data_IF_601731757314
#
_entry.id   IF_601731757314
#
_cell.length_a   1.000
_cell.length_b   1.000
_cell.length_c   1.000
_cell.angle_alpha   90.00
_cell.angle_beta   90.00
_cell.angle_gamma   90.00
#
_symmetry.space_group_name_H-M   'P 1'
#
loop_
_entity.id
_entity.type
_entity.pdbx_description
1 polymer ?
#
# COMPACT_ATOMS: atom_id res chain seq x y z
N UNK A 1 27.54 -8.73 1.88
CA UNK A 1 28.14 -8.12 3.17
C UNK A 1 27.65 -7.83 4.48
N UNK A 2 27.44 -9.24 5.58
CA UNK A 2 26.97 -9.45 6.74
C UNK A 2 27.52 -8.09 7.43
N UNK A 3 26.50 -6.85 7.19
CA UNK A 3 26.77 -6.00 8.54
C UNK A 3 26.26 -6.53 9.83
N UNK A 4 27.43 -6.68 10.74
CA UNK A 4 27.79 -7.28 12.22
C UNK A 4 26.80 -6.18 13.11
N UNK A 5 26.40 -5.64 13.12
CA UNK A 5 25.61 -4.14 14.74
C UNK A 5 25.47 -5.16 15.56
N UNK A 6 26.60 -6.01 16.13
CA UNK A 6 26.53 -6.41 17.20
C UNK A 6 25.51 -6.06 18.71
N UNK A 7 24.23 -6.44 18.89
CA UNK A 7 23.50 -6.14 19.78
C UNK A 7 22.12 -5.45 19.50
N UNK A 8 22.19 -5.32 17.85
CA UNK A 8 20.66 -4.81 17.21
C UNK A 8 20.27 -6.60 17.04
N UNK A 9 18.60 -5.60 17.14
CA UNK A 9 17.70 -6.76 16.37
C UNK A 9 18.37 -7.24 14.85
N UNK A 10 18.30 -8.67 14.45
CA UNK A 10 18.46 -8.81 13.21
C UNK A 10 17.40 -9.15 12.06
N UNK A 11 16.75 -7.75 12.08
CA UNK A 11 15.33 -8.02 11.21
C UNK A 11 15.77 -8.22 9.35
N UNK A 12 14.82 -9.11 9.00
CA UNK A 12 14.85 -9.81 7.87
C UNK A 12 14.32 -9.23 6.82
N UNK A 13 13.16 -8.73 7.36
CA UNK A 13 12.21 -8.22 6.26
C UNK A 13 11.11 -7.39 6.88
N UNK A 14 10.64 -6.58 6.21
CA UNK A 14 8.74 -6.25 6.57
C UNK A 14 8.08 -7.49 6.47
N UNK A 15 7.35 -7.98 7.54
CA UNK A 15 6.28 -9.50 7.57
C UNK A 15 5.48 -8.87 6.76
N UNK A 16 4.21 -7.95 7.66
CA UNK A 16 3.03 -7.70 7.16
C UNK A 16 2.63 -6.27 7.83
N UNK A 17 1.54 -6.00 7.58
CA UNK A 17 0.87 -4.62 8.02
C UNK A 17 -0.27 -4.90 8.19
N UNK A 18 -0.91 -4.57 9.44
CA UNK A 18 -2.12 -4.09 9.59
C UNK A 18 -3.16 -2.96 10.09
N UNK A 19 -4.05 -2.76 9.03
CA UNK A 19 -4.65 -2.15 9.03
C UNK A 19 -6.51 -2.08 9.84
N UNK A 20 -6.72 -0.58 10.43
CA UNK A 20 -7.51 -0.55 10.87
C UNK A 20 -8.54 -0.37 10.22
N UNK A 21 -10.01 -0.82 10.43
CA UNK A 21 -10.72 -0.56 9.52
C UNK A 21 -12.27 -0.64 10.67
N UNK A 22 -13.59 0.20 9.69
CA UNK A 22 -14.74 0.40 10.54
C UNK A 22 -15.71 -0.63 10.27
N UNK A 23 -15.51 -1.79 9.01
CA UNK A 23 -16.55 -2.42 8.97
C UNK A 23 -15.87 -3.63 8.03
N UNK A 24 -15.61 -4.61 8.19
CA UNK A 24 -15.10 -6.02 7.56
C UNK A 24 -16.19 -5.98 5.93
N UNK A 25 -17.44 -5.89 5.82
CA UNK A 25 -18.01 -6.25 4.82
C UNK A 25 -17.93 -5.20 4.33
N UNK A 26 -17.71 -3.79 4.23
CA UNK A 26 -17.07 -2.65 3.34
C UNK A 26 -15.76 -3.04 2.56
N UNK A 27 -15.13 -3.32 3.63
CA UNK A 27 -13.59 -3.28 3.45
C UNK A 27 -13.07 -4.47 2.36
N UNK A 28 -13.67 -5.62 3.09
CA UNK A 28 -12.92 -6.86 1.88
C UNK A 28 -13.25 -6.74 0.70
N UNK A 29 -14.14 -6.69 0.58
CA UNK A 29 -14.66 -6.20 -0.61
C UNK A 29 -13.50 -5.30 -1.64
N UNK A 30 -13.32 -4.42 -0.92
CA UNK A 30 -12.73 -3.03 -1.52
C UNK A 30 -10.88 -4.31 -2.18
N UNK A 31 -10.31 -4.64 -0.74
CA UNK A 31 -8.96 -5.31 -0.90
C UNK A 31 -8.81 -6.41 -1.46
N UNK A 32 -10.35 -7.65 -1.50
CA UNK A 32 -10.43 -8.56 -2.61
C UNK A 32 -10.53 -8.02 -3.98
N UNK A 33 -11.61 -7.30 -4.34
CA UNK A 33 -12.30 -7.47 -5.62
C UNK A 33 -11.69 -6.14 -6.50
N UNK A 34 -11.43 -5.16 -5.77
CA UNK A 34 -10.77 -3.83 -6.43
C UNK A 34 -9.22 -3.40 -6.54
N UNK A 35 -8.43 -4.48 -5.25
CA UNK A 35 -7.11 -4.37 -5.37
C UNK A 35 -6.80 -5.91 -5.64
N UNK A 36 -6.93 -6.82 -6.02
CA UNK A 36 -7.03 -8.21 -6.15
C UNK A 36 -6.41 -9.23 -5.43
N UNK A 37 -6.31 -8.88 -4.03
CA UNK A 37 -5.70 -9.19 -3.13
C UNK A 37 -6.35 -10.58 -2.77
N UNK A 38 -5.27 -11.60 -2.74
CA UNK A 38 -5.97 -12.84 -2.03
C UNK A 38 -6.52 -13.26 -0.66
N UNK A 39 -7.54 -13.34 -0.61
CA UNK A 39 -8.39 -13.47 1.31
C UNK A 39 -7.65 -14.80 1.44
N UNK A 40 -6.88 -15.12 2.58
CA UNK A 40 -5.88 -16.48 2.81
C UNK A 40 -7.08 -16.79 4.24
N UNK A 41 -7.16 -16.46 5.35
CA UNK A 41 -7.80 -16.98 6.26
C UNK A 41 -8.38 -15.43 7.17
N UNK A 42 -9.52 -16.02 8.18
CA UNK A 42 -10.26 -14.98 9.28
C UNK A 42 -10.00 -15.34 10.86
N UNK A 43 -9.61 -14.20 11.37
CA UNK A 43 -9.97 -14.44 12.71
C UNK A 43 -11.05 -14.20 13.45
N UNK A 44 -12.05 -15.16 13.49
CA UNK A 44 -13.24 -14.71 13.45
C UNK A 44 -14.07 -13.60 12.92
N UNK A 45 -14.78 -13.03 13.48
CA UNK A 45 -15.53 -11.79 12.49
C UNK A 45 -14.62 -10.33 12.77
N UNK A 46 -13.23 -10.57 13.23
CA UNK A 46 -12.31 -9.61 13.94
C UNK A 46 -11.47 -9.26 12.82
N UNK A 47 -11.17 -9.92 11.87
CA UNK A 47 -9.39 -10.15 11.39
C UNK A 47 -10.03 -10.70 10.28
N UNK A 48 -9.47 -10.24 8.84
CA UNK A 48 -9.28 -11.02 7.14
C UNK A 48 -8.17 -10.57 6.84
N UNK A 49 -7.10 -11.86 6.70
CA UNK A 49 -5.77 -11.39 6.08
C UNK A 49 -5.82 -11.74 4.67
N UNK A 50 -5.03 -11.01 4.24
CA UNK A 50 -4.72 -11.39 2.68
C UNK A 50 -3.15 -11.48 2.19
N UNK A 51 -2.84 -11.70 1.10
CA UNK A 51 -1.89 -11.90 0.62
C UNK A 51 -1.55 -11.52 -1.13
N UNK A 52 -0.65 -10.60 -1.38
CA UNK A 52 -0.58 -9.67 -2.14
C UNK A 52 0.28 -10.86 -3.68
N UNK A 53 0.98 -11.93 -2.99
CA UNK A 53 1.93 -13.28 -3.87
C UNK A 53 1.63 -14.31 -3.81
N UNK A 54 2.72 -14.94 -2.52
CA UNK A 54 2.42 -16.19 -2.29
C UNK A 54 3.09 -16.22 -0.30
N UNK A 55 3.10 -15.05 0.33
CA UNK A 55 3.07 -15.56 1.72
C UNK A 55 2.16 -15.84 2.27
N UNK A 56 2.62 -16.12 3.71
CA UNK A 56 1.21 -16.33 4.67
C UNK A 56 0.00 -15.15 4.80
N UNK A 57 0.71 -14.07 4.79
CA UNK A 57 -0.34 -12.36 4.64
C UNK A 57 0.65 -11.56 4.24
N UNK A 58 0.45 -10.33 4.08
CA UNK A 58 0.93 -9.56 3.93
C UNK A 58 0.25 -8.19 4.23
N UNK A 59 -0.98 -8.07 4.27
CA UNK A 59 -2.23 -7.14 4.76
C UNK A 59 -2.92 -7.85 5.90
N UNK A 60 -3.24 -7.25 6.68
CA UNK A 60 -4.50 -7.65 7.83
C UNK A 60 -5.57 -6.60 7.78
N UNK A 61 -7.02 -6.66 7.65
CA UNK A 61 -7.88 -5.84 8.33
C UNK A 61 -8.13 -6.05 9.77
N UNK A 62 -8.04 -5.20 10.95
CA UNK A 62 -8.51 -5.41 11.65
C UNK A 62 -9.74 -4.48 11.90
N UNK A 63 -11.31 -5.25 12.20
CA UNK A 63 -12.31 -4.67 12.82
C UNK A 63 -12.12 -3.35 14.05
N UNK A 64 -12.49 -2.81 14.01
CA UNK A 64 -12.98 -1.55 15.23
C UNK A 64 -13.91 -1.14 15.39
N UNK A 65 -14.45 -0.24 16.18
CA UNK A 65 -15.64 0.01 16.26
C UNK A 65 -15.98 0.87 15.65
N UNK A 66 -17.70 0.71 14.76
CA UNK A 66 -18.33 1.48 13.70
C UNK A 66 -18.12 3.10 13.62
N UNK A 67 -18.38 3.63 14.88
CA UNK A 67 -18.42 5.04 15.36
C UNK A 67 -16.94 5.45 15.58
N UNK A 68 -15.58 4.60 14.83
CA UNK A 68 -14.78 5.15 15.68
C UNK A 68 -14.08 6.37 14.99
N UNK A 69 -13.91 7.56 15.44
CA UNK A 69 -13.28 8.58 14.95
C UNK A 69 -11.77 8.19 13.96
N UNK A 70 -11.84 8.76 12.59
CA UNK A 70 -11.06 9.11 12.03
C UNK A 70 -9.41 9.08 12.82
N UNK A 71 -8.05 9.07 12.19
CA UNK A 71 -6.73 9.55 12.92
C UNK A 71 -6.82 10.91 12.27
N UNK A 72 -6.11 12.06 13.07
CA UNK A 72 -6.11 13.38 12.66
C UNK A 72 -4.93 13.38 11.28
N UNK A 73 -5.17 13.65 10.52
CA UNK A 73 -4.03 14.17 9.49
C UNK A 73 -2.33 14.16 10.05
N UNK A 74 -2.46 14.78 10.86
CA UNK A 74 -0.95 15.85 11.63
C UNK A 74 -0.49 14.20 12.61
N UNK A 75 -1.52 12.92 13.44
CA UNK A 75 -1.33 12.26 13.93
C UNK A 75 -0.24 11.57 13.71
N UNK A 76 1.11 11.22 14.41
CA UNK A 76 1.84 9.88 14.24
C UNK A 76 1.52 8.80 14.22
N UNK A 77 1.62 8.33 13.10
CA UNK A 77 1.30 6.84 12.26
C UNK A 77 1.65 6.28 11.47
N UNK A 78 1.03 5.45 10.41
CA UNK A 78 1.54 4.93 9.18
C UNK A 78 0.87 6.24 8.24
N UNK A 79 1.92 6.10 7.70
CA UNK A 79 1.01 7.59 6.43
C UNK A 79 0.35 6.93 5.09
N UNK A 80 1.28 5.45 4.85
CA UNK A 80 0.73 4.58 3.46
C UNK A 80 0.84 3.72 3.33
N UNK A 81 0.55 3.03 2.86
CA UNK A 81 1.03 1.28 2.52
C UNK A 81 1.07 1.25 0.64
N UNK A 82 2.76 0.93 0.12
CA UNK A 82 2.63 1.35 -1.05
C UNK A 82 2.72 -0.47 -1.72
N UNK A 83 2.10 -0.60 -2.62
CA UNK A 83 2.08 -1.76 -3.84
C UNK A 83 2.92 -1.68 -4.86
N UNK A 84 3.30 -2.62 -5.35
CA UNK A 84 4.29 -2.58 -6.49
C UNK A 84 3.17 -3.43 -7.34
N UNK A 85 2.44 -2.85 -8.78
CA UNK A 85 1.58 -3.42 -9.78
C UNK A 85 2.15 -3.69 -10.71
N UNK A 86 4.11 -3.59 -11.23
CA UNK A 86 4.31 -3.25 -12.09
C UNK A 86 5.72 -2.71 -12.47
N UNK A 87 6.24 -2.16 -13.47
CA UNK A 87 6.86 -2.08 -14.06
C UNK A 87 7.41 -0.67 -15.51
N UNK A 88 5.93 -0.59 -15.40
CA UNK A 88 5.82 0.27 -16.91
C UNK A 88 4.41 1.29 -16.52
N UNK A 89 4.83 2.23 -17.17
CA UNK A 89 3.72 3.39 -17.13
C UNK A 89 2.40 3.35 -17.57
N UNK A 90 2.39 2.30 -18.80
CA UNK A 90 0.88 1.89 -18.99
C UNK A 90 0.14 0.69 -18.08
N UNK A 91 0.80 -0.17 -17.14
CA UNK A 91 0.42 -0.37 -16.10
C UNK A 91 -0.33 0.69 -15.45
N UNK A 92 0.59 1.32 -14.90
CA UNK A 92 0.00 2.49 -13.84
C UNK A 92 -1.06 3.13 -14.30
N UNK A 93 -1.14 3.95 -15.67
CA UNK A 93 -2.68 4.26 -16.81
C UNK A 93 -3.61 2.95 -16.16
N UNK A 94 -3.51 2.26 -16.77
CA UNK A 94 -4.69 1.01 -16.31
C UNK A 94 -4.83 0.74 -14.93
N UNK A 95 -4.11 1.02 -14.14
CA UNK A 95 -4.90 1.10 -12.59
C UNK A 95 -5.20 2.06 -12.31
N UNK A 96 -4.91 3.52 -13.03
CA UNK A 96 -6.20 4.43 -12.96
C UNK A 96 -7.18 4.47 -13.37
N UNK A 97 -7.52 3.94 -14.19
CA UNK A 97 -8.48 4.07 -15.14
C UNK A 97 -9.68 2.94 -14.33
N UNK A 98 -8.92 1.63 -14.34
CA UNK A 98 -9.57 0.81 -13.10
C UNK A 98 -9.57 1.15 -11.95
N UNK A 99 -8.85 2.29 -11.01
CA UNK A 99 -9.32 2.56 -9.89
C UNK A 99 -10.76 3.31 -9.79
N UNK A 100 -10.57 4.36 -10.96
CA UNK A 100 -11.95 4.96 -11.09
C UNK A 100 -12.91 4.79 -11.79
N UNK A 101 -13.09 3.31 -12.41
CA UNK A 101 -13.81 3.11 -12.71
C UNK A 101 -14.96 2.56 -11.60
N UNK A 102 -13.86 1.95 -10.60
CA UNK A 102 -14.53 1.40 -9.70
C UNK A 102 -15.08 2.29 -8.41
N UNK A 103 -15.24 3.44 -8.82
CA UNK A 103 -15.28 5.00 -7.99
C UNK A 103 -14.11 5.58 -6.74
N UNK A 104 -13.08 5.08 -6.97
CA UNK A 104 -12.24 5.43 -6.12
C UNK A 104 -11.70 6.35 -6.43
N UNK A 105 -11.35 7.10 -5.49
CA UNK A 105 -11.12 8.93 -5.86
C UNK A 105 -9.35 8.63 -5.64
N UNK A 106 -8.99 9.29 -6.62
CA UNK A 106 -7.31 9.37 -6.89
C UNK A 106 -7.37 10.60 -5.84
N UNK A 107 -6.03 10.50 -4.86
CA UNK A 107 -5.92 11.48 -3.89
C UNK A 107 -4.51 12.44 -4.65
N UNK A 108 -3.61 11.61 -5.20
CA UNK A 108 -2.49 12.18 -6.16
C UNK A 108 -1.78 11.17 -6.79
N UNK A 109 -0.83 11.91 -8.00
CA UNK A 109 -0.12 11.17 -8.92
C UNK A 109 1.71 11.68 -8.58
N UNK A 110 2.24 10.70 -8.42
CA UNK A 110 3.86 11.65 -8.33
C UNK A 110 4.61 10.28 -9.21
N UNK A 111 5.37 11.23 -9.07
CA UNK A 111 7.18 11.04 -10.65
C UNK A 111 7.80 10.87 -8.95
N UNK A 112 8.79 10.09 -8.63
CA UNK A 112 10.07 9.91 -7.49
C UNK A 112 11.06 10.06 -7.87
N UNK A 113 10.89 9.65 -9.37
CA UNK A 113 12.09 9.09 -10.00
C UNK A 113 12.43 7.50 -9.73
N UNK A 114 12.62 7.17 -8.72
CA UNK A 114 12.42 5.83 -8.86
C UNK A 114 11.53 4.88 -9.09
N UNK A 115 10.71 5.49 -8.86
CA UNK A 115 9.29 4.77 -9.67
C UNK A 115 8.22 5.88 -10.08
N UNK A 116 7.09 5.56 -10.20
CA UNK A 116 5.56 5.92 -10.50
C UNK A 116 4.60 5.54 -9.77
N UNK A 117 3.99 6.68 -9.21
CA UNK A 117 2.81 5.84 -7.80
C UNK A 117 1.19 6.98 -8.09
N UNK A 118 0.31 6.35 -7.78
CA UNK A 118 -1.45 6.86 -7.45
C UNK A 118 -1.44 6.40 -6.04
N UNK A 119 -2.03 7.60 -5.60
CA UNK A 119 -2.51 7.23 -4.13
C UNK A 119 -4.26 7.54 -3.60
N UNK A 120 -4.25 6.80 -2.87
CA UNK A 120 -5.69 7.02 -3.01
C UNK A 120 -6.17 6.43 -1.69
N UNK A 121 -7.04 6.60 -1.05
CA UNK A 121 -8.08 6.05 0.47
C UNK A 121 -8.37 4.87 0.02
N UNK A 122 -8.40 4.12 1.16
CA UNK A 122 -9.58 2.57 0.89
C UNK A 122 -10.53 2.88 1.51
N UNK A 123 -11.96 2.45 2.08
CA UNK A 123 -13.36 2.91 2.92
C UNK A 123 -12.91 3.24 3.63
N UNK A 124 -11.90 3.61 4.61
CA UNK A 124 -12.13 3.89 5.71
C UNK A 124 -11.14 5.35 5.94
N UNK A 125 -10.38 5.46 5.36
CA UNK A 125 -9.43 6.70 4.48
C UNK A 125 -7.65 6.07 4.99
N UNK A 126 -7.57 4.89 5.37
CA UNK A 126 -6.10 4.57 4.87
C UNK A 126 -5.84 4.92 4.11
N UNK A 127 -4.61 5.78 3.78
CA UNK A 127 -4.07 6.23 2.31
C UNK A 127 -3.56 4.71 1.91
N UNK A 128 -3.14 4.62 0.72
CA UNK A 128 -2.63 3.42 -0.26
C UNK A 128 -2.02 3.98 -1.33
N UNK A 129 -0.51 3.46 -1.63
CA UNK A 129 -0.12 3.71 -2.67
C UNK A 129 0.09 2.51 -3.50
N UNK A 130 -0.47 2.42 -5.29
CA UNK A 130 0.03 1.63 -5.98
C UNK A 130 0.91 2.16 -7.04
N UNK A 131 2.03 1.67 -7.30
CA UNK A 131 3.20 2.41 -7.66
C UNK A 131 3.98 1.16 -8.63
N UNK A 132 4.99 1.83 -10.22
CA UNK A 132 5.79 0.64 -10.67
C UNK A 132 6.85 1.45 -10.82
N UNK A 133 7.95 0.13 -10.67
CA UNK A 133 9.46 0.97 -10.94
C UNK A 133 9.67 1.51 -12.12
N UNK A 134 10.67 2.33 -11.92
CA UNK A 134 11.48 2.79 -13.16
C UNK A 134 12.39 2.01 -13.46
N UNK A 135 12.16 1.62 -15.11
CA UNK A 135 12.99 0.46 -15.60
C UNK A 135 14.66 0.74 -15.01
N UNK A 136 14.88 2.05 -15.49
CA UNK A 136 16.13 2.17 -14.65
C UNK A 136 16.68 2.31 -13.14
N UNK A 137 16.95 1.05 -12.23
CA UNK A 137 17.41 1.26 -11.44
C UNK A 137 18.23 2.09 -11.03
N UNK A 138 18.05 3.43 -10.79
CA UNK A 138 19.26 4.59 -10.86
C UNK A 138 19.37 5.44 -9.25
N UNK A 139 18.40 4.97 -8.28
CA UNK A 139 18.69 4.71 -7.14
C UNK A 139 19.72 3.18 -6.36
N UNK A 140 20.27 2.50 -7.40
CA UNK A 140 21.54 1.68 -6.82
C UNK A 140 22.82 3.29 -7.05
N UNK A 141 22.96 3.67 -7.79
CA UNK A 141 23.85 4.71 -8.31
C UNK A 141 23.93 5.70 -7.45
N UNK A 142 22.64 6.36 -6.85
CA UNK A 142 22.10 7.52 -6.50
C UNK A 142 21.15 6.99 -5.76
N UNK A 143 21.05 6.81 -4.18
CA UNK A 143 20.24 6.24 -3.10
C UNK A 143 19.27 7.68 -2.85
N UNK A 144 19.46 9.05 -3.04
CA UNK A 144 19.17 10.04 -2.42
C UNK A 144 17.90 10.28 -3.13
N UNK A 145 17.64 9.82 -4.49
CA UNK A 145 17.21 10.04 -5.37
C UNK A 145 15.28 9.40 -4.98
N UNK A 146 15.29 8.56 -3.83
CA UNK A 146 14.28 8.38 -3.37
C UNK A 146 13.35 9.39 -2.75
N UNK A 147 14.10 10.34 -2.49
CA UNK A 147 13.58 11.77 -1.73
C UNK A 147 12.61 12.39 -2.70
N UNK A 148 13.34 12.16 -4.13
CA UNK A 148 12.15 13.14 -4.66
C UNK A 148 11.10 13.07 -4.75
N UNK A 149 9.79 14.08 -5.54
CA UNK A 149 9.25 13.26 -5.71
C UNK A 149 8.38 14.55 -6.71
N UNK A 150 7.89 14.58 -7.77
CA UNK A 150 6.98 15.89 -8.59
C UNK A 150 5.58 15.20 -8.86
N UNK A 151 4.71 16.22 -9.34
CA UNK A 151 3.38 15.50 -9.69
C UNK A 151 3.58 15.00 -11.29
N UNK A 152 3.05 14.35 -11.30
CA UNK A 152 2.98 13.28 -12.85
C UNK A 152 1.46 13.48 -13.30
N UNK A 153 1.62 14.02 -14.85
CA UNK A 153 0.44 13.63 -15.24
C UNK A 153 0.10 11.74 -16.24
N UNK A 154 -0.84 11.38 -15.99
CA UNK A 154 -0.92 10.01 -16.43
C UNK A 154 -2.18 10.48 -17.50
#
# INVERSE_FOLDING_TARGET
MTDNRSGALNVQGLGHVVLKVRDLKRSVPFYRDVLGLKEVGHFGDRMVFFSVVDNHHDIALLQTREDAAAAPVDAPGLAHVALKIGDSLEELRQARAWLEANGVAISRVRDHIVSRSIYFPDPDGNELEVFVDNEEKVWLEDPELVATSKELAL
#
